data_IF_951134406841
#
_entry.id   IF_951134406841
#
_cell.length_a   1.000
_cell.length_b   1.000
_cell.length_c   1.000
_cell.angle_alpha   90.00
_cell.angle_beta   90.00
_cell.angle_gamma   90.00
#
_symmetry.space_group_name_H-M   'P 1'
#
loop_
_entity.id
_entity.type
_entity.pdbx_description
1 polymer ?
#
# COMPACT_ATOMS: atom_id res chain seq x y z
N UNK A 1 -26.18 10.50 -30.66
CA UNK A 1 -25.77 9.14 -30.12
C UNK A 1 -24.39 9.30 -30.06
N UNK A 2 -23.49 9.90 -30.18
CA UNK A 2 -21.74 9.73 -30.25
C UNK A 2 -21.61 10.40 -28.91
N UNK A 3 -22.34 11.82 -28.63
CA UNK A 3 -21.74 12.59 -27.25
C UNK A 3 -22.93 12.02 -25.77
N UNK A 4 -24.12 11.66 -26.37
CA UNK A 4 -24.48 10.68 -24.61
C UNK A 4 -23.62 10.00 -24.50
N UNK A 5 -22.60 8.64 -25.78
CA UNK A 5 -22.26 8.02 -25.28
C UNK A 5 -20.44 8.45 -24.43
N UNK A 6 -19.91 9.70 -25.38
CA UNK A 6 -18.69 9.36 -24.63
C UNK A 6 -19.21 10.89 -23.25
N UNK A 7 -20.48 11.22 -22.96
CA UNK A 7 -20.51 11.86 -21.32
C UNK A 7 -20.73 10.66 -20.57
N UNK A 8 -21.26 9.15 -20.95
CA UNK A 8 -21.53 8.57 -20.00
C UNK A 8 -20.26 7.76 -19.75
N UNK A 9 -19.11 7.75 -20.42
CA UNK A 9 -18.28 7.29 -20.11
C UNK A 9 -17.06 7.96 -19.50
N UNK A 10 -17.27 9.45 -19.10
CA UNK A 10 -16.15 10.31 -18.56
C UNK A 10 -15.74 9.98 -17.09
N UNK A 11 -14.43 10.18 -16.94
CA UNK A 11 -13.80 10.04 -15.63
C UNK A 11 -14.68 10.80 -14.51
N UNK A 12 -14.54 10.18 -12.97
CA UNK A 12 -15.29 10.32 -12.21
C UNK A 12 -16.26 10.80 -12.10
N UNK A 13 -17.06 10.14 -12.70
CA UNK A 13 -19.12 10.46 -12.65
C UNK A 13 -19.72 9.37 -12.27
N UNK A 14 -20.78 9.95 -11.42
CA UNK A 14 -21.45 8.82 -10.27
C UNK A 14 -22.81 8.86 -11.40
N UNK A 15 -23.31 7.72 -10.48
CA UNK A 15 -24.73 7.26 -11.26
C UNK A 15 -25.56 8.40 -11.44
N UNK A 16 -25.66 9.44 -10.46
CA UNK A 16 -26.59 10.83 -10.98
C UNK A 16 -26.37 11.57 -11.77
N UNK A 17 -25.47 11.79 -12.11
CA UNK A 17 -24.40 12.40 -13.25
C UNK A 17 -25.02 11.59 -14.16
N UNK A 18 -25.04 10.64 -14.60
CA UNK A 18 -25.02 9.74 -16.15
C UNK A 18 -26.44 9.73 -15.94
N UNK A 19 -27.58 9.45 -14.92
CA UNK A 19 -28.53 9.82 -14.74
C UNK A 19 -29.40 10.81 -15.57
N UNK A 20 -28.58 12.10 -15.08
CA UNK A 20 -28.97 13.01 -15.54
C UNK A 20 -28.96 13.26 -17.17
N UNK A 21 -27.73 13.09 -17.56
CA UNK A 21 -27.58 13.04 -19.37
C UNK A 21 -28.58 11.99 -19.85
N UNK A 22 -28.93 10.93 -19.09
CA UNK A 22 -29.75 9.85 -20.21
C UNK A 22 -31.25 10.74 -19.56
N UNK A 23 -32.05 11.54 -18.52
CA UNK A 23 -33.29 11.93 -18.51
C UNK A 23 -32.88 13.09 -19.58
N UNK A 24 -31.51 14.15 -19.78
CA UNK A 24 -31.83 14.92 -21.13
C UNK A 24 -31.53 14.46 -22.13
N UNK A 25 -31.48 13.05 -22.29
CA UNK A 25 -31.81 12.30 -23.71
C UNK A 25 -32.88 11.96 -23.79
N UNK A 26 -33.78 11.53 -23.15
CA UNK A 26 -34.99 10.72 -23.02
C UNK A 26 -35.84 12.39 -23.15
N UNK A 27 -35.75 13.56 -22.68
CA UNK A 27 -36.87 14.70 -23.56
C UNK A 27 -36.12 15.15 -24.73
N UNK A 28 -34.70 15.12 -25.06
CA UNK A 28 -34.40 15.56 -26.72
C UNK A 28 -35.51 13.97 -27.68
N UNK A 29 -35.37 13.29 -27.26
CA UNK A 29 -36.30 12.13 -27.82
C UNK A 29 -37.19 12.44 -28.27
N UNK A 30 -38.38 12.73 -26.96
CA UNK A 30 -39.99 13.25 -27.09
C UNK A 30 -39.90 14.41 -28.18
N UNK A 31 -39.23 15.66 -27.92
CA UNK A 31 -39.19 16.84 -28.10
C UNK A 31 -38.98 16.30 -29.90
N UNK A 32 -38.09 15.69 -30.60
CA UNK A 32 -37.60 15.38 -31.61
C UNK A 32 -38.80 14.13 -32.25
N UNK A 33 -39.46 13.98 -31.88
CA UNK A 33 -40.31 12.90 -32.38
C UNK A 33 -41.70 13.52 -32.48
N UNK A 34 -42.27 14.63 -31.41
CA UNK A 34 -43.23 15.70 -31.77
C UNK A 34 -42.55 16.60 -33.09
N UNK A 35 -41.55 17.51 -32.61
CA UNK A 35 -41.18 17.82 -34.32
C UNK A 35 -41.34 17.58 -35.73
N UNK A 36 -40.78 15.88 -35.91
CA UNK A 36 -40.83 14.95 -36.42
C UNK A 36 -42.05 14.48 -37.15
N UNK A 37 -43.06 14.72 -36.17
CA UNK A 37 -44.95 14.77 -36.39
C UNK A 37 -45.01 15.90 -37.27
N UNK A 38 -44.12 17.45 -36.94
CA UNK A 38 -45.02 18.74 -37.13
C UNK A 38 -43.80 18.63 -38.51
N UNK A 39 -43.18 17.81 -39.44
CA UNK A 39 -42.61 17.65 -39.64
C UNK A 39 -41.89 19.16 -40.47
N UNK A 40 -41.37 19.67 -38.72
CA UNK A 40 -39.96 20.23 -38.77
C UNK A 40 -38.79 19.54 -37.97
N UNK A 41 -37.87 20.25 -38.69
CA UNK A 41 -36.43 19.62 -39.01
C UNK A 41 -35.17 20.20 -38.58
N UNK A 42 -35.55 20.88 -37.75
CA UNK A 42 -34.55 22.35 -37.54
C UNK A 42 -33.83 21.51 -36.84
N UNK A 43 -33.45 20.48 -35.64
CA UNK A 43 -32.33 19.85 -34.71
C UNK A 43 -31.45 18.29 -36.08
N UNK A 44 -32.23 18.55 -37.00
CA UNK A 44 -31.55 17.77 -38.30
C UNK A 44 -31.02 18.29 -39.23
N UNK A 45 -30.11 19.16 -39.24
CA UNK A 45 -29.85 20.00 -40.71
C UNK A 45 -29.62 19.23 -41.82
N UNK A 46 -28.68 18.03 -41.62
CA UNK A 46 -28.44 17.03 -42.92
C UNK A 46 -29.94 16.08 -43.52
N UNK A 47 -31.09 16.04 -42.15
CA UNK A 47 -32.23 15.71 -42.89
C UNK A 47 -33.25 16.47 -43.16
N UNK A 48 -33.07 17.81 -43.31
CA UNK A 48 -33.85 18.82 -43.91
C UNK A 48 -33.36 19.49 -45.12
N UNK A 49 -32.33 19.07 -45.50
CA UNK A 49 -31.89 18.81 -46.75
C UNK A 49 -32.59 17.64 -48.08
N UNK A 50 -32.99 16.95 -47.27
CA UNK A 50 -33.22 15.62 -47.69
C UNK A 50 -34.91 15.82 -48.48
N UNK A 51 -35.16 15.22 -49.69
CA UNK A 51 -36.18 15.50 -50.74
C UNK A 51 -37.36 14.55 -49.89
N UNK A 52 -37.43 13.74 -49.36
CA UNK A 52 -38.19 12.49 -48.61
C UNK A 52 -38.38 12.49 -47.31
N UNK A 53 -37.65 13.35 -46.70
CA UNK A 53 -38.01 13.68 -45.33
C UNK A 53 -39.15 13.71 -44.80
N UNK A 54 -39.74 14.54 -45.16
CA UNK A 54 -41.37 15.15 -45.35
C UNK A 54 -42.35 13.29 -45.27
N UNK A 55 -42.17 12.94 -46.17
CA UNK A 55 -42.75 11.32 -46.56
C UNK A 55 -42.09 10.44 -45.56
N UNK A 56 -40.93 10.33 -44.99
CA UNK A 56 -40.43 9.43 -43.96
C UNK A 56 -40.56 9.49 -42.44
N UNK A 57 -41.64 10.69 -42.33
CA UNK A 57 -41.68 11.32 -41.16
C UNK A 57 -42.33 10.38 -40.00
N UNK A 58 -43.20 10.09 -40.55
CA UNK A 58 -43.79 9.22 -39.33
C UNK A 58 -42.80 7.90 -39.18
N UNK A 59 -42.05 7.40 -40.19
CA UNK A 59 -41.32 6.12 -39.48
C UNK A 59 -40.37 6.63 -38.87
N UNK A 60 -39.67 7.64 -38.80
CA UNK A 60 -38.79 8.42 -38.15
C UNK A 60 -39.47 8.71 -36.73
N UNK A 61 -40.31 9.32 -36.76
CA UNK A 61 -41.01 9.26 -35.65
C UNK A 61 -41.24 7.98 -34.48
N UNK A 62 -41.91 7.27 -35.33
CA UNK A 62 -41.68 5.74 -34.93
C UNK A 62 -40.75 4.90 -33.94
N UNK A 63 -39.59 5.54 -34.74
CA UNK A 63 -38.52 4.83 -34.63
C UNK A 63 -37.77 5.58 -33.37
N UNK A 64 -37.72 7.18 -33.35
CA UNK A 64 -37.77 7.75 -31.77
C UNK A 64 -38.46 7.27 -31.08
N UNK A 65 -39.82 6.90 -31.04
CA UNK A 65 -40.78 6.61 -29.65
C UNK A 65 -40.20 5.46 -29.30
N UNK A 66 -39.97 4.46 -30.38
CA UNK A 66 -39.31 2.86 -30.20
C UNK A 66 -38.14 3.01 -29.46
N UNK A 67 -36.94 4.22 -29.56
CA UNK A 67 -35.43 4.09 -29.09
C UNK A 67 -36.38 5.03 -27.20
N UNK A 68 -36.97 5.66 -27.48
CA UNK A 68 -37.45 6.43 -26.15
C UNK A 68 -38.06 4.95 -25.16
N UNK A 69 -38.69 4.18 -25.83
CA UNK A 69 -39.40 3.28 -24.98
C UNK A 69 -38.12 2.50 -24.45
N UNK A 70 -36.95 1.97 -25.29
CA UNK A 70 -35.87 0.98 -24.79
C UNK A 70 -35.17 2.12 -23.89
N UNK A 71 -35.02 3.35 -23.93
CA UNK A 71 -33.96 3.94 -23.21
C UNK A 71 -34.84 4.08 -21.49
N UNK A 72 -36.38 3.94 -21.71
CA UNK A 72 -37.33 4.18 -20.08
C UNK A 72 -37.18 2.82 -20.08
N UNK A 73 -37.22 1.72 -20.62
CA UNK A 73 -37.42 -0.13 -20.02
C UNK A 73 -35.80 0.20 -19.60
N UNK A 74 -35.15 0.22 -20.40
CA UNK A 74 -33.38 0.22 -19.65
C UNK A 74 -33.06 0.38 -18.15
N UNK A 75 -33.86 1.73 -17.93
CA UNK A 75 -33.39 2.85 -17.12
C UNK A 75 -34.22 2.96 -16.06
N UNK A 76 -35.63 2.09 -15.90
CA UNK A 76 -37.06 2.17 -15.33
C UNK A 76 -36.05 2.36 -13.89
N UNK A 77 -34.86 1.46 -12.88
CA UNK A 77 -34.85 1.19 -12.30
C UNK A 77 -34.05 2.15 -11.77
N UNK A 78 -33.47 3.07 -12.16
CA UNK A 78 -32.95 4.46 -11.77
C UNK A 78 -34.08 5.46 -11.21
N UNK A 79 -35.58 5.35 -12.08
CA UNK A 79 -36.49 5.66 -11.40
C UNK A 79 -37.14 5.57 -10.51
N UNK A 80 -36.83 4.30 -9.58
CA UNK A 80 -37.30 3.68 -8.08
C UNK A 80 -35.95 4.72 -7.09
N UNK A 81 -34.76 4.75 -7.83
CA UNK A 81 -33.83 5.39 -6.42
C UNK A 81 -33.76 6.60 -6.82
N UNK A 82 -34.21 7.67 -7.52
CA UNK A 82 -34.02 8.81 -8.42
C UNK A 82 -34.27 10.00 -7.12
N UNK A 83 -35.18 9.69 -6.07
CA UNK A 83 -35.72 10.51 -4.96
C UNK A 83 -33.68 10.35 -4.10
N UNK A 84 -33.59 9.20 -3.68
CA UNK A 84 -32.10 8.98 -2.90
C UNK A 84 -30.68 9.44 -3.43
N UNK A 85 -30.92 9.26 -5.33
CA UNK A 85 -29.61 9.73 -5.71
C UNK A 85 -29.89 11.63 -5.52
N UNK A 86 -31.09 12.04 -6.00
CA UNK A 86 -30.98 13.70 -5.72
C UNK A 86 -30.74 14.01 -4.46
N UNK A 87 -31.64 13.13 -3.34
CA UNK A 87 -30.89 13.34 -1.89
C UNK A 87 -29.65 13.47 -1.49
N UNK A 88 -28.66 12.64 -2.06
CA UNK A 88 -27.14 12.64 -2.24
C UNK A 88 -26.26 13.08 -2.78
N UNK A 89 -26.96 13.81 -4.25
CA UNK A 89 -25.94 14.53 -5.10
C UNK A 89 -26.86 16.10 -4.85
N UNK A 90 -27.73 16.60 -4.50
CA UNK A 90 -28.00 17.83 -3.77
C UNK A 90 -28.74 18.23 -2.19
N UNK A 91 -28.43 17.34 -1.10
CA UNK A 91 -28.86 17.33 0.18
C UNK A 91 -29.24 18.68 0.84
N UNK A 92 -28.26 19.95 0.21
CA UNK A 92 -28.37 21.50 0.89
C UNK A 92 -30.22 21.68 0.45
N UNK A 93 -30.84 20.80 -1.00
CA UNK A 93 -31.89 21.38 -1.05
C UNK A 93 -32.59 20.78 -1.64
N UNK A 94 -32.68 19.70 -0.52
CA UNK A 94 -33.97 18.97 -0.48
C UNK A 94 -34.67 19.10 0.99
N UNK A 95 -36.43 19.07 0.77
CA UNK A 95 -37.32 19.06 1.28
C UNK A 95 -37.03 17.91 2.68
N UNK A 96 -36.35 18.52 3.76
CA UNK A 96 -36.11 17.32 4.87
C UNK A 96 -38.02 16.09 5.38
N UNK A 97 -39.18 17.05 4.90
CA UNK A 97 -40.07 16.34 5.10
C UNK A 97 -40.16 15.42 3.94
N UNK A 98 -40.05 15.36 2.79
CA UNK A 98 -40.22 14.36 2.04
C UNK A 98 -39.37 13.06 2.13
N UNK A 99 -37.78 13.52 3.00
CA UNK A 99 -36.69 12.52 3.06
C UNK A 99 -37.32 11.37 3.68
N UNK A 100 -36.43 10.03 4.09
CA UNK A 100 -36.72 8.93 4.62
C UNK A 100 -36.65 9.45 6.49
N UNK A 101 -37.22 9.08 6.87
CA UNK A 101 -37.80 9.47 8.35
C UNK A 101 -35.95 9.28 8.94
N UNK A 102 -35.26 8.30 8.88
CA UNK A 102 -34.08 8.33 9.70
C UNK A 102 -33.32 9.17 9.28
N UNK A 103 -33.22 9.85 8.03
CA UNK A 103 -32.25 11.15 7.91
C UNK A 103 -33.16 12.81 7.66
N UNK A 104 -33.95 12.57 7.90
CA UNK A 104 -35.08 13.99 8.57
C UNK A 104 -34.18 14.75 9.41
N UNK A 105 -33.83 14.15 10.56
CA UNK A 105 -33.00 15.28 11.33
C UNK A 105 -31.49 15.46 11.25
N UNK A 106 -31.13 14.28 10.46
CA UNK A 106 -29.71 14.69 9.86
C UNK A 106 -29.44 15.84 8.67
N UNK A 107 -30.31 15.84 8.33
CA UNK A 107 -30.42 16.29 6.95
C UNK A 107 -30.62 18.11 7.48
N UNK A 108 -31.54 18.07 8.63
CA UNK A 108 -32.07 19.53 8.93
C UNK A 108 -30.64 20.00 9.43
N UNK A 109 -29.77 19.19 10.27
CA UNK A 109 -28.32 19.86 11.30
C UNK A 109 -27.34 19.92 10.15
N UNK A 110 -27.51 18.61 9.13
CA UNK A 110 -26.74 19.21 7.94
C UNK A 110 -27.23 20.39 7.49
N UNK A 111 -28.19 20.68 6.89
CA UNK A 111 -28.80 22.40 5.93
C UNK A 111 -28.83 23.36 7.26
N UNK A 112 -28.07 23.39 8.49
CA UNK A 112 -28.13 24.27 9.64
C UNK A 112 -26.83 24.66 9.51
N UNK A 113 -26.01 23.29 9.43
CA UNK A 113 -24.28 23.52 9.52
C UNK A 113 -23.71 23.98 8.59
N UNK A 114 -23.44 25.76 8.77
CA UNK A 114 -22.15 26.72 7.84
C UNK A 114 -21.38 26.08 7.16
N UNK A 115 -20.06 25.16 7.71
CA UNK A 115 -19.11 24.91 8.10
C UNK A 115 -19.31 23.51 6.67
N UNK A 116 -20.59 22.48 7.12
CA UNK A 116 -21.18 21.47 6.08
C UNK A 116 -21.13 22.09 4.61
N UNK A 117 -22.09 23.21 4.67
CA UNK A 117 -22.47 24.06 3.45
C UNK A 117 -21.31 24.68 2.87
N UNK A 118 -20.06 24.52 3.35
CA UNK A 118 -18.69 25.14 2.62
C UNK A 118 -17.74 23.88 1.79
N UNK A 119 -17.72 23.05 3.07
CA UNK A 119 -17.26 21.80 2.17
C UNK A 119 -17.92 21.66 1.19
N UNK A 120 -19.37 21.23 1.51
CA UNK A 120 -20.07 20.46 0.41
C UNK A 120 -19.61 21.75 -1.04
N UNK A 121 -19.74 22.99 -1.41
CA UNK A 121 -19.32 23.91 -2.15
C UNK A 121 -18.41 23.58 -2.76
N UNK A 122 -16.68 23.19 -2.16
CA UNK A 122 -15.37 23.24 -2.50
C UNK A 122 -14.86 22.08 -2.37
N UNK A 123 -15.63 21.28 -2.13
CA UNK A 123 -15.19 19.51 -2.19
C UNK A 123 -15.93 18.51 -3.20
N UNK A 124 -15.08 17.64 -3.82
CA UNK A 124 -16.33 16.92 -4.55
C UNK A 124 -17.09 15.65 -3.80
N UNK A 125 -18.01 15.76 -4.25
CA UNK A 125 -19.11 14.70 -3.52
C UNK A 125 -18.10 13.22 -3.00
N UNK A 126 -17.59 12.53 -3.14
CA UNK A 126 -17.42 11.55 -2.20
C UNK A 126 -16.17 12.28 -1.11
N UNK A 127 -15.11 13.26 -1.36
CA UNK A 127 -14.48 13.96 -0.17
C UNK A 127 -15.70 14.11 0.92
N UNK A 128 -16.27 15.38 0.36
CA UNK A 128 -17.41 15.73 0.77
C UNK A 128 -17.76 14.74 2.42
N UNK A 129 -18.53 13.82 1.73
CA UNK A 129 -19.33 12.25 2.40
C UNK A 129 -17.94 11.96 3.62
N UNK A 130 -16.78 11.63 2.65
CA UNK A 130 -16.06 11.17 3.89
C UNK A 130 -15.06 12.08 5.10
N UNK A 131 -15.63 13.35 5.08
CA UNK A 131 -15.24 14.64 5.71
C UNK A 131 -16.03 14.51 6.82
N UNK A 132 -17.59 14.14 6.83
CA UNK A 132 -18.55 14.53 7.50
C UNK A 132 -18.43 13.26 9.14
N UNK A 133 -18.34 13.49 9.90
CA UNK A 133 -18.35 13.25 11.19
C UNK A 133 -19.52 11.87 11.39
N UNK A 134 -18.55 11.02 11.19
CA UNK A 134 -19.51 9.75 11.85
C UNK A 134 -20.76 9.40 12.77
N UNK A 135 -20.48 10.15 13.83
CA UNK A 135 -21.08 10.20 15.32
C UNK A 135 -22.59 11.39 14.52
N UNK A 136 -22.60 12.17 13.83
CA UNK A 136 -23.35 13.26 13.91
C UNK A 136 -24.25 12.69 12.63
N UNK A 137 -23.51 12.01 11.10
CA UNK A 137 -24.48 11.64 10.14
C UNK A 137 -24.06 10.22 9.73
N UNK A 138 -24.67 9.19 10.67
CA UNK A 138 -24.30 8.11 10.37
C UNK A 138 -24.97 7.69 9.36
N UNK A 139 -26.41 8.13 8.86
CA UNK A 139 -27.49 7.52 8.57
C UNK A 139 -27.08 8.37 6.94
N UNK A 140 -27.14 9.29 6.57
CA UNK A 140 -26.87 9.94 5.46
C UNK A 140 -25.18 9.38 5.00
N UNK A 141 -24.45 9.41 5.70
CA UNK A 141 -23.40 9.01 5.27
C UNK A 141 -23.23 7.23 4.52
N UNK A 142 -23.95 6.42 5.10
CA UNK A 142 -24.42 5.47 4.79
C UNK A 142 -25.32 5.19 3.40
N UNK A 143 -26.21 5.95 3.47
CA UNK A 143 -27.05 6.30 2.30
C UNK A 143 -26.01 6.86 0.76
N UNK A 144 -24.91 8.09 1.28
CA UNK A 144 -24.25 8.62 0.27
C UNK A 144 -23.58 6.84 0.14
N UNK A 145 -22.72 6.35 0.99
CA UNK A 145 -22.05 4.91 0.66
C UNK A 145 -22.66 4.04 -0.56
N UNK A 146 -23.62 4.28 -0.56
CA UNK A 146 -24.35 2.75 -1.07
C UNK A 146 -24.73 3.80 -2.57
N UNK A 147 -24.95 4.86 -2.50
CA UNK A 147 -25.47 5.26 -3.93
C UNK A 147 -24.18 5.56 -4.91
N UNK A 148 -23.08 6.44 -3.98
CA UNK A 148 -21.85 6.71 -4.44
C UNK A 148 -21.32 5.37 -5.37
N UNK A 149 -21.00 4.24 -4.37
CA UNK A 149 -20.65 2.98 -5.50
C UNK A 149 -21.56 2.47 -6.41
N UNK A 150 -22.47 3.15 -6.82
CA UNK A 150 -23.07 2.91 -7.90
C UNK A 150 -22.55 3.42 -9.11
N UNK A 151 -22.08 2.29 -10.00
CA UNK A 151 -21.22 2.36 -11.22
C UNK A 151 -22.38 3.15 -12.27
N UNK A 152 -21.42 3.92 -12.85
CA UNK A 152 -22.51 4.09 -13.93
C UNK A 152 -22.59 3.61 -15.53
N UNK A 153 -21.07 2.67 -15.23
CA UNK A 153 -21.46 2.21 -16.49
C UNK A 153 -20.27 0.73 -16.15
N UNK A 154 -20.60 -0.40 -16.99
CA UNK A 154 -19.67 -1.69 -16.83
C UNK A 154 -18.02 -1.48 -17.47
N UNK A 155 -17.88 -0.28 -17.68
CA UNK A 155 -16.57 0.02 -18.29
C UNK A 155 -15.68 1.06 -16.88
N UNK A 156 -16.77 1.94 -16.69
CA UNK A 156 -16.01 3.15 -15.26
C UNK A 156 -15.87 1.58 -14.25
N UNK A 157 -16.45 0.79 -13.89
CA UNK A 157 -16.53 -0.37 -12.95
C UNK A 157 -15.51 -0.93 -13.65
N UNK A 158 -15.02 -1.84 -14.67
CA UNK A 158 -14.37 -2.23 -15.19
C UNK A 158 -12.97 -1.78 -14.91
N UNK A 159 -12.71 -0.43 -15.22
CA UNK A 159 -11.64 0.38 -14.79
C UNK A 159 -11.13 0.47 -13.44
N UNK A 160 -11.95 0.78 -12.65
CA UNK A 160 -11.75 1.29 -11.01
C UNK A 160 -11.29 -0.50 -10.87
N UNK A 161 -12.44 -1.61 -10.76
CA UNK A 161 -11.52 -2.99 -10.21
C UNK A 161 -10.07 -3.44 -10.61
N UNK A 162 -10.45 -2.77 -11.75
CA UNK A 162 -8.73 -3.09 -12.49
C UNK A 162 -7.46 -2.49 -11.80
N UNK A 163 -8.12 -1.14 -11.59
CA UNK A 163 -6.63 -0.53 -10.67
C UNK A 163 -6.77 -0.43 -9.07
N UNK A 164 -7.87 -1.13 -8.32
CA UNK A 164 -7.86 -1.64 -7.01
C UNK A 164 -7.40 -2.95 -6.99
N UNK A 165 -7.26 -3.61 -8.15
CA UNK A 165 -6.14 -5.02 -8.08
C UNK A 165 -5.00 -4.98 -8.25
N UNK A 166 -4.36 -4.00 -9.43
CA UNK A 166 -3.16 -3.73 -9.26
C UNK A 166 -2.87 -3.35 -7.88
N UNK A 167 -3.30 -2.21 -7.30
CA UNK A 167 -2.89 -1.87 -6.21
C UNK A 167 -3.34 -2.63 -4.86
N UNK A 168 -3.75 -3.93 -5.28
CA UNK A 168 -3.38 -4.82 -3.99
C UNK A 168 -2.51 -5.72 -4.35
N UNK A 169 -2.26 -6.16 -5.79
CA UNK A 169 -0.95 -7.12 -6.02
C UNK A 169 0.44 -6.12 -6.03
N UNK A 170 0.25 -4.77 -5.88
CA UNK A 170 1.52 -3.76 -5.94
C UNK A 170 1.81 -4.05 -4.32
N UNK A 171 0.94 -3.51 -3.30
CA UNK A 171 1.22 -3.89 -2.02
C UNK A 171 1.53 -5.12 -1.69
N UNK A 172 1.29 -6.34 -2.12
CA UNK A 172 1.47 -7.61 -2.03
C UNK A 172 3.11 -7.60 -2.18
N UNK A 173 3.62 -7.45 -3.15
CA UNK A 173 4.80 -7.55 -3.88
C UNK A 173 5.52 -7.23 -2.74
N UNK A 174 5.32 -5.67 -2.66
CA UNK A 174 6.48 -4.88 -1.82
C UNK A 174 6.29 -5.62 -0.09
N UNK A 175 5.03 -6.00 0.07
CA UNK A 175 4.83 -6.48 1.44
C UNK A 175 6.15 -7.68 1.68
N UNK A 176 6.57 -8.32 0.73
CA UNK A 176 6.70 -9.91 0.45
C UNK A 176 8.32 -9.28 0.22
N UNK A 177 8.93 -8.76 -0.74
CA UNK A 177 10.31 -7.86 -0.96
C UNK A 177 10.47 -7.45 0.84
N UNK A 178 9.76 -6.46 1.27
CA UNK A 178 10.45 -6.46 2.68
C UNK A 178 10.87 -7.39 4.08
N UNK A 179 9.42 -8.37 3.63
CA UNK A 179 10.18 -9.40 4.37
C UNK A 179 11.06 -10.03 4.42
N UNK A 180 11.30 -10.31 2.97
CA UNK A 180 12.32 -11.10 1.95
C UNK A 180 14.01 -10.72 2.56
N UNK A 181 13.95 -9.13 2.25
CA UNK A 181 15.04 -7.85 2.39
C UNK A 181 15.39 -8.21 4.28
N UNK A 182 14.22 -8.42 5.41
CA UNK A 182 14.67 -8.29 6.69
C UNK A 182 15.17 -9.80 6.85
N UNK A 183 14.59 -11.12 6.12
CA UNK A 183 15.48 -12.41 6.37
C UNK A 183 16.63 -12.64 5.69
N UNK A 184 16.83 -11.95 5.21
CA UNK A 184 18.35 -11.76 4.01
C UNK A 184 19.08 -11.09 5.43
N UNK A 185 19.01 -9.89 5.96
CA UNK A 185 19.81 -9.04 6.71
C UNK A 185 20.26 -9.95 8.01
N UNK A 186 19.00 -10.99 8.78
CA UNK A 186 19.00 -11.77 9.38
C UNK A 186 19.98 -12.44 9.18
N UNK A 187 20.09 -13.25 8.20
CA UNK A 187 20.86 -14.19 8.00
C UNK A 187 22.61 -13.64 8.15
N UNK A 188 22.85 -12.76 7.91
CA UNK A 188 24.05 -11.74 7.45
C UNK A 188 24.88 -11.60 9.29
N UNK A 189 24.11 -11.46 9.59
CA UNK A 189 23.88 -10.61 11.07
C UNK A 189 24.20 -12.06 11.84
N UNK A 190 23.29 -12.91 11.56
CA UNK A 190 23.62 -14.59 12.38
C UNK A 190 25.23 -14.91 11.65
N UNK A 191 25.35 -14.60 10.55
CA UNK A 191 27.07 -15.49 10.16
C UNK A 191 28.18 -14.55 10.84
N UNK A 192 27.81 -13.04 10.74
CA UNK A 192 29.03 -12.39 11.14
C UNK A 192 29.15 -12.72 13.06
N UNK A 193 27.84 -12.90 13.85
CA UNK A 193 28.06 -13.30 15.18
C UNK A 193 28.62 -14.63 15.26
N UNK A 194 28.48 -15.77 14.49
CA UNK A 194 29.40 -16.80 14.50
C UNK A 194 31.04 -17.06 13.97
N UNK A 195 31.38 -16.12 13.21
CA UNK A 195 32.68 -15.70 12.92
C UNK A 195 33.14 -14.98 14.07
N UNK A 196 32.80 -13.96 14.71
CA UNK A 196 33.60 -13.43 15.53
C UNK A 196 33.57 -14.78 17.03
N UNK A 197 32.50 -15.23 16.93
CA UNK A 197 32.85 -16.05 18.11
C UNK A 197 34.30 -17.86 17.30
N UNK A 198 34.13 -17.89 16.32
CA UNK A 198 35.22 -18.49 16.37
C UNK A 198 36.51 -18.16 16.38
N UNK A 199 37.04 -16.89 15.60
CA UNK A 199 38.09 -16.02 16.14
C UNK A 199 38.38 -16.11 17.70
N UNK A 200 37.41 -15.48 18.29
CA UNK A 200 37.95 -15.28 19.65
C UNK A 200 38.58 -17.08 19.84
N UNK A 201 37.88 -17.76 19.90
CA UNK A 201 38.01 -19.32 20.43
C UNK A 201 39.32 -19.42 20.16
N UNK A 202 40.31 -19.18 18.57
CA UNK A 202 41.26 -19.62 17.73
C UNK A 202 42.28 -18.38 18.22
N UNK A 203 42.12 -16.94 19.15
CA UNK A 203 42.82 -16.39 19.90
C UNK A 203 43.20 -16.47 21.26
N UNK A 204 41.97 -17.40 21.81
CA UNK A 204 42.39 -17.84 23.22
C UNK A 204 43.03 -18.97 23.45
N UNK A 205 43.37 -19.98 21.96
CA UNK A 205 43.86 -21.49 21.70
C UNK A 205 45.33 -20.79 21.36
N UNK A 206 45.82 -19.91 20.67
CA UNK A 206 46.88 -19.42 20.85
C UNK A 206 47.85 -19.08 21.81
N UNK A 207 47.05 -17.97 22.60
CA UNK A 207 47.51 -17.77 24.11
C UNK A 207 47.86 -19.09 24.81
N UNK A 208 47.11 -19.78 24.77
CA UNK A 208 47.39 -21.27 26.05
C UNK A 208 48.13 -21.73 25.18
N UNK A 209 48.90 -21.91 24.10
CA UNK A 209 49.64 -22.68 23.27
C UNK A 209 50.87 -21.95 23.70
N UNK A 210 51.07 -20.37 23.76
CA UNK A 210 51.99 -19.71 23.56
C UNK A 210 52.33 -19.46 25.81
N UNK A 211 51.45 -19.82 26.09
CA UNK A 211 52.04 -20.37 27.92
C UNK A 211 52.92 -21.14 27.93
N UNK A 212 52.13 -22.30 27.36
CA UNK A 212 52.89 -23.64 27.66
C UNK A 212 54.23 -23.31 26.83
N UNK A 213 54.41 -23.07 25.72
CA UNK A 213 55.52 -22.81 25.56
C UNK A 213 56.40 -22.30 26.28
N UNK A 214 56.45 -20.91 27.16
CA UNK A 214 57.39 -20.02 27.44
C UNK A 214 57.59 -20.99 29.00
N UNK A 215 56.64 -21.50 29.55
CA UNK A 215 56.45 -22.43 30.61
C UNK A 215 57.80 -23.67 30.49
N UNK A 216 57.81 -24.16 29.35
CA UNK A 216 58.62 -25.62 29.09
C UNK A 216 60.18 -24.62 28.89
N UNK A 217 60.14 -23.67 28.34
CA UNK A 217 61.46 -22.88 28.60
C UNK A 217 61.97 -22.65 29.60
N UNK A 218 60.73 -22.04 30.65
CA UNK A 218 61.61 -21.87 31.82
C UNK A 218 62.18 -23.01 32.74
N UNK A 219 61.36 -24.07 32.48
CA UNK A 219 61.52 -25.17 32.87
C UNK A 219 63.23 -25.58 32.69
N UNK A 220 63.08 -25.78 31.21
CA UNK A 220 64.64 -25.70 30.25
C UNK A 220 65.59 -25.51 31.27
N UNK A 221 65.64 -23.88 31.30
CA UNK A 221 66.50 -23.30 32.06
C UNK A 221 66.96 -23.61 32.88
N UNK A 222 65.82 -23.86 34.18
CA UNK A 222 66.05 -24.44 35.75
C UNK A 222 67.03 -25.55 35.32
N UNK A 223 66.35 -26.30 34.58
CA UNK A 223 67.23 -27.56 34.57
C UNK A 223 68.96 -27.58 34.01
N UNK A 224 69.47 -26.86 33.18
CA UNK A 224 70.64 -26.44 32.78
C UNK A 224 71.04 -26.16 34.15
N UNK A 225 70.67 -24.98 34.92
CA UNK A 225 71.29 -24.10 35.60
C UNK A 225 71.79 -25.13 36.85
N UNK A 226 70.60 -25.88 37.46
CA UNK A 226 71.18 -27.00 38.35
C UNK A 226 72.02 -27.73 37.85
N UNK A 227 72.29 -28.57 36.78
CA UNK A 227 73.62 -28.97 36.25
C UNK A 227 74.79 -28.20 35.79
N UNK A 228 74.78 -27.26 35.84
CA UNK A 228 76.19 -26.44 35.98
C UNK A 228 76.40 -26.02 37.48
N UNK A 229 75.54 -26.12 38.08
CA UNK A 229 75.84 -25.77 39.51
C UNK A 229 76.31 -27.67 40.16
N UNK A 230 75.68 -28.39 40.15
CA UNK A 230 75.72 -29.94 40.26
C UNK A 230 77.87 -30.20 39.83
N UNK A 231 78.14 -29.52 38.72
CA UNK A 231 79.33 -30.03 37.94
C UNK A 231 80.56 -29.05 39.03
N UNK A 232 80.33 -27.92 39.29
CA UNK A 232 80.87 -26.56 39.48
C UNK A 232 80.99 -27.44 41.34
N UNK A 233 80.04 -28.23 41.71
CA UNK A 233 79.86 -28.69 43.30
C UNK A 233 81.05 -30.09 43.32
N UNK A 234 80.99 -30.90 42.02
CA UNK A 234 82.22 -31.86 41.41
C UNK A 234 83.72 -31.55 41.47
N UNK A 235 83.32 -30.41 40.94
CA UNK A 235 84.94 -30.06 40.53
C UNK A 235 85.65 -29.15 41.51
N UNK A 236 84.57 -28.52 43.08
CA UNK A 236 85.04 -28.21 44.16
C UNK A 236 86.02 -29.21 44.89
N UNK A 237 85.24 -30.31 45.06
CA UNK A 237 84.96 -31.60 45.85
C UNK A 237 86.53 -32.23 45.33
N UNK A 238 86.99 -32.20 43.79
CA UNK A 238 88.20 -33.07 43.30
C UNK A 238 88.78 -32.03 43.67
N UNK A 239 89.14 -30.77 43.29
CA UNK A 239 90.13 -29.70 43.74
C UNK A 239 90.44 -30.19 45.56
N UNK A 240 89.76 -29.79 46.08
CA UNK A 240 89.73 -30.23 47.80
C UNK A 240 90.73 -31.32 48.12
N UNK A 241 90.52 -32.77 47.09
CA UNK A 241 91.04 -34.04 47.75
C UNK A 241 92.52 -33.68 47.19
N UNK A 242 92.55 -32.89 45.71
CA UNK A 242 93.93 -32.73 45.45
C UNK A 242 94.85 -32.09 45.70
N UNK A 243 94.30 -31.02 46.75
CA UNK A 243 95.12 -30.24 47.62
C UNK A 243 95.47 -31.10 48.38
N UNK A 244 94.39 -31.69 49.71
CA UNK A 244 95.06 -32.82 50.86
C UNK A 244 95.74 -33.72 50.03
N UNK A 245 96.04 -34.33 49.48
CA UNK A 245 96.85 -35.43 48.34
C UNK A 245 98.37 -34.64 48.63
N UNK A 246 98.61 -33.52 47.86
CA UNK A 246 99.57 -32.22 47.66
C UNK A 246 100.03 -32.16 49.24
N UNK A 247 99.55 -31.90 49.92
CA UNK A 247 99.96 -31.64 51.54
C UNK A 247 99.88 -32.95 52.21
N UNK A 248 99.46 -34.47 52.09
CA UNK A 248 100.35 -35.48 52.55
C UNK A 248 101.48 -35.77 52.07
N UNK A 249 101.54 -35.40 50.59
CA UNK A 249 102.97 -35.92 49.97
C UNK A 249 103.99 -35.09 50.36
N UNK A 250 103.65 -33.52 50.08
CA UNK A 250 105.12 -32.65 50.65
C UNK A 250 105.07 -33.38 52.17
N UNK A 251 104.18 -33.45 53.09
CA UNK A 251 104.85 -33.49 54.36
C UNK A 251 105.30 -34.88 54.82
N UNK A 252 105.24 -35.92 53.66
CA UNK A 252 106.75 -37.41 53.90
C UNK A 252 108.03 -36.64 53.38
N UNK A 253 108.02 -35.78 52.50
CA UNK A 253 109.41 -35.16 51.85
C UNK A 253 110.32 -34.37 52.38
N UNK A 254 109.31 -33.70 53.87
CA UNK A 254 110.23 -32.79 55.09
C UNK A 254 111.15 -33.49 56.01
N UNK A 255 110.80 -35.01 55.85
CA UNK A 255 111.44 -35.60 56.76
C UNK A 255 112.35 -36.50 56.41
#
# INVERSE_FOLDING_TARGET
>A
MNELNVKLQGKDQFAHDMYTNVRAFKSKLVLFSRQMSNKSFAHFPTLAVQKEAARNAKKYCKSLDDLHREFCRRFCDFEKIDKSLQLVSCPLSQDPESAPQELQLELIDLQSDSVSKEKFKSLKLNDFYASLNETAFPNLRRTAQKMLVLFGSTYVWLKTTRRMYWWVVYWWVVYWWVVYCWVVYCWVVYCWVVYCWVVHWWVVYCWVVYCWVVYCWVVYCWVVYCLVVYWWVVYCWVVYWWVVYCWVVYGWVVY
#
